data_IF_673621877778
#
_entry.id   IF_673621877778
#
_cell.length_a   1.000
_cell.length_b   1.000
_cell.length_c   1.000
_cell.angle_alpha   90.00
_cell.angle_beta   90.00
_cell.angle_gamma   90.00
#
_symmetry.space_group_name_H-M   'P 1'
#
loop_
_entity.id
_entity.type
_entity.pdbx_description
1 polymer ?
#
# COMPACT_ATOMS: atom_id res chain seq x y z
N UNK A 1 14.31 0.88 -14.59
CA UNK A 1 13.28 1.86 -13.77
C UNK A 1 12.30 0.76 -12.92
N UNK A 2 12.58 1.58 -11.30
CA UNK A 2 12.02 0.47 -10.36
C UNK A 2 10.52 0.88 -10.52
N UNK A 3 9.66 0.29 -10.00
CA UNK A 3 8.46 0.02 -9.90
C UNK A 3 7.94 0.45 -8.91
N UNK A 4 6.98 1.44 -8.29
CA UNK A 4 6.59 1.96 -7.31
C UNK A 4 5.24 1.52 -7.25
N UNK A 5 4.90 1.41 -6.44
CA UNK A 5 3.29 1.03 -5.97
C UNK A 5 3.05 2.29 -4.94
N UNK A 6 1.28 2.37 -4.63
CA UNK A 6 1.08 3.40 -4.03
C UNK A 6 -0.47 2.86 -3.94
N UNK A 7 -1.12 2.03 -2.71
CA UNK A 7 -2.11 2.47 -2.25
C UNK A 7 -3.15 3.81 -2.40
N UNK A 8 -3.92 3.98 -2.71
CA UNK A 8 -5.18 5.04 -2.77
C UNK A 8 -5.40 5.42 -1.28
N UNK A 9 -4.72 6.70 -1.09
CA UNK A 9 -4.99 7.02 0.55
C UNK A 9 -6.61 6.97 0.65
N UNK A 10 -7.51 7.03 0.01
CA UNK A 10 -9.03 6.94 0.06
C UNK A 10 -9.13 5.54 0.28
N UNK A 11 -8.78 4.90 0.11
CA UNK A 11 -8.81 3.44 0.29
C UNK A 11 -8.32 2.73 1.69
N UNK A 12 -9.51 2.69 2.65
CA UNK A 12 -8.70 2.04 4.30
C UNK A 12 -8.35 0.42 3.99
N UNK A 13 -7.30 -0.62 4.76
CA UNK A 13 -7.52 -1.59 4.89
C UNK A 13 -7.65 -2.12 5.95
N UNK A 14 -8.61 -3.30 5.67
CA UNK A 14 -9.66 -3.74 6.47
C UNK A 14 -9.25 -5.53 6.94
N UNK A 15 -9.31 -5.85 8.36
CA UNK A 15 -9.55 -7.48 8.11
C UNK A 15 -10.80 -7.42 8.47
N UNK A 16 -11.19 -8.53 7.82
CA UNK A 16 -12.45 -9.20 7.94
C UNK A 16 -12.56 -10.64 8.79
N UNK A 17 -13.32 -10.52 9.39
CA UNK A 17 -13.19 -12.01 10.11
C UNK A 17 -13.48 -13.49 9.46
N UNK A 18 -13.30 -13.07 7.86
CA UNK A 18 -13.74 -15.01 6.87
C UNK A 18 -12.01 -14.71 6.41
N UNK A 19 -10.99 -14.03 6.77
CA UNK A 19 -9.80 -14.22 6.79
C UNK A 19 -9.51 -13.54 5.34
N UNK A 20 -10.28 -12.38 4.69
CA UNK A 20 -9.89 -11.42 3.61
C UNK A 20 -9.63 -10.44 3.90
N UNK A 21 -9.12 -9.75 3.41
CA UNK A 21 -8.49 -8.35 3.65
C UNK A 21 -9.14 -7.24 2.84
N UNK A 22 -9.94 -6.59 2.78
CA UNK A 22 -10.63 -5.55 2.56
C UNK A 22 -10.02 -4.18 1.75
N UNK A 23 -9.64 -3.93 0.49
CA UNK A 23 -9.12 -2.25 0.53
C UNK A 23 -10.15 -1.68 0.02
N UNK A 24 -10.52 -0.48 0.21
CA UNK A 24 -11.78 0.57 0.42
C UNK A 24 -13.12 -0.02 1.00
N UNK A 25 -14.13 0.89 1.01
CA UNK A 25 -15.37 0.90 1.79
C UNK A 25 -16.53 1.04 0.51
N UNK A 26 -16.56 1.70 -0.21
CA UNK A 26 -17.33 2.36 -1.29
C UNK A 26 -17.46 0.76 -2.06
N UNK A 27 -19.01 0.27 -1.96
CA UNK A 27 -19.22 -1.45 -2.40
C UNK A 27 -18.80 -0.97 -4.10
N UNK A 28 -18.80 -0.36 -5.02
CA UNK A 28 -18.40 -0.48 -6.02
C UNK A 28 -17.02 -0.42 -6.69
N UNK A 29 -16.43 -0.48 -5.63
CA UNK A 29 -14.41 -0.09 -5.62
C UNK A 29 -13.98 -1.27 -4.92
N UNK A 30 -14.33 -1.59 -3.72
CA UNK A 30 -14.02 -1.97 -2.68
C UNK A 30 -13.58 -3.12 -3.18
N UNK A 31 -12.37 -3.97 -2.62
CA UNK A 31 -11.71 -5.33 -3.30
C UNK A 31 -11.80 -6.31 -2.22
N UNK A 32 -11.38 -7.13 -2.33
CA UNK A 32 -12.06 -8.19 -1.33
C UNK A 32 -10.20 -9.31 -1.93
N UNK A 33 -9.48 -9.34 -1.12
CA UNK A 33 -8.40 -9.93 -0.84
C UNK A 33 -7.83 -11.11 -0.32
N UNK A 34 -8.06 -12.27 -0.82
CA UNK A 34 -7.39 -13.14 -0.52
C UNK A 34 -6.20 -13.60 -0.28
N UNK A 35 -5.40 -13.83 1.03
CA UNK A 35 -3.98 -13.84 1.12
C UNK A 35 -3.76 -15.01 0.34
N UNK A 36 -2.48 -14.63 -0.61
CA UNK A 36 -1.91 -15.92 -1.37
C UNK A 36 -0.77 -16.87 -0.60
N UNK A 37 -0.79 -17.98 -0.83
CA UNK A 37 -0.45 -19.14 -0.21
C UNK A 37 1.19 -18.61 0.85
N UNK A 38 0.86 -18.87 1.72
CA UNK A 38 2.09 -18.71 3.06
C UNK A 38 1.58 -17.47 3.80
N UNK A 39 0.49 -16.55 2.83
CA UNK A 39 0.48 -15.32 4.27
C UNK A 39 -0.71 -15.33 5.09
N UNK A 40 -0.48 -14.97 6.19
CA UNK A 40 -1.81 -14.42 7.56
C UNK A 40 -2.48 -13.24 6.43
N UNK A 41 -3.87 -13.72 6.83
CA UNK A 41 -4.44 -11.95 6.37
C UNK A 41 -3.98 -10.50 7.38
N UNK A 42 -3.18 -11.15 8.43
CA UNK A 42 -3.08 -9.59 9.60
C UNK A 42 -1.31 -9.65 8.69
N UNK A 43 -0.49 -10.68 8.21
CA UNK A 43 0.40 -10.32 7.06
C UNK A 43 0.13 -9.62 5.90
N UNK A 44 -0.48 -10.21 5.27
CA UNK A 44 -1.55 -9.10 3.76
C UNK A 44 -1.47 -7.89 4.23
N UNK A 45 -2.48 -7.48 5.14
CA UNK A 45 -2.71 -6.21 5.73
C UNK A 45 -1.82 -5.16 5.97
N UNK A 46 -0.45 -6.10 6.83
CA UNK A 46 0.55 -5.23 7.21
C UNK A 46 1.48 -4.58 5.70
N UNK A 47 1.69 -5.46 4.93
CA UNK A 47 2.64 -5.55 3.73
C UNK A 47 1.73 -3.73 2.55
N UNK A 48 0.07 -4.71 2.54
CA UNK A 48 -0.82 -3.28 1.86
C UNK A 48 -0.88 -1.99 2.72
N UNK A 49 -0.54 -1.80 4.13
CA UNK A 49 -0.45 -0.49 4.90
C UNK A 49 0.84 0.14 4.91
N UNK A 50 1.83 -0.95 3.92
CA UNK A 50 3.45 -0.34 3.56
C UNK A 50 3.24 0.52 2.01
N UNK A 51 2.52 0.20 1.61
CA UNK A 51 1.74 0.85 0.13
C UNK A 51 1.06 2.59 0.58
N UNK A 52 0.81 2.96 1.82
CA UNK A 52 0.66 4.54 1.97
C UNK A 52 1.18 5.38 1.26
N UNK A 53 2.15 4.87 1.42
CA UNK A 53 3.40 5.68 0.63
C UNK A 53 4.32 4.88 -0.59
N UNK A 54 4.68 5.40 -1.52
CA UNK A 54 4.73 4.67 -2.86
C UNK A 54 6.40 3.79 -2.02
N UNK A 55 5.82 2.26 -2.93
CA UNK A 55 6.91 1.69 -2.02
C UNK A 55 7.39 0.66 -3.15
N UNK A 56 9.10 0.38 -3.69
CA UNK A 56 9.07 -0.58 -4.56
C UNK A 56 9.67 -1.72 -4.78
N UNK A 57 9.12 -2.82 -5.53
CA UNK A 57 8.49 -4.25 -5.80
C UNK A 57 9.88 -4.79 -5.07
N UNK A 58 10.83 -4.68 -4.98
CA UNK A 58 12.10 -5.06 -4.01
C UNK A 58 11.79 -5.19 -2.55
N UNK A 59 11.06 -3.88 -2.17
CA UNK A 59 10.79 -4.17 -0.81
C UNK A 59 9.94 -4.65 -0.27
N UNK A 60 8.64 -4.36 -1.40
CA UNK A 60 7.35 -5.17 -1.32
C UNK A 60 7.48 -6.86 -1.05
N UNK A 61 9.06 -7.40 -2.11
CA UNK A 61 8.76 -8.75 -2.12
C UNK A 61 9.66 -8.94 -0.69
N UNK A 62 10.58 -8.35 -0.30
CA UNK A 62 11.02 -8.99 0.94
C UNK A 62 10.52 -8.27 2.43
N UNK A 63 9.50 -7.50 2.52
CA UNK A 63 8.73 -7.93 3.71
C UNK A 63 7.72 -9.00 3.65
N UNK A 64 6.75 -8.91 2.34
CA UNK A 64 6.12 -10.27 2.13
C UNK A 64 7.08 -11.37 2.22
N UNK A 65 8.18 -11.79 2.12
CA UNK A 65 9.19 -12.72 2.47
C UNK A 65 9.21 -13.05 4.01
N UNK A 66 9.40 -11.98 4.85
CA UNK A 66 9.56 -11.46 6.07
C UNK A 66 8.45 -12.10 7.18
N UNK A 67 7.62 -11.86 6.37
CA UNK A 67 6.11 -12.48 6.87
C UNK A 67 5.60 -13.86 6.31
N UNK A 68 6.58 -14.76 5.46
CA UNK A 68 6.33 -16.26 5.22
C UNK A 68 5.69 -16.56 4.13
N UNK A 69 5.74 -15.40 3.18
CA UNK A 69 5.25 -15.62 1.96
C UNK A 69 6.30 -16.37 0.96
N UNK A 70 6.20 -17.53 0.80
CA UNK A 70 7.44 -18.44 0.12
C UNK A 70 7.18 -18.20 -1.88
N UNK A 71 6.15 -17.84 -2.29
CA UNK A 71 5.99 -17.38 -3.83
C UNK A 71 6.07 -16.08 -3.90
N UNK A 72 7.05 -15.68 -4.75
CA UNK A 72 7.10 -13.55 -4.81
C UNK A 72 6.28 -13.57 -5.95
N UNK A 73 5.60 -14.61 -7.32
CA UNK A 73 5.26 -14.41 -7.92
C UNK A 73 3.77 -14.27 -7.95
N UNK A 74 3.15 -15.09 -6.61
CA UNK A 74 1.79 -14.77 -6.33
C UNK A 74 2.07 -13.53 -5.68
N UNK A 75 2.69 -12.56 -5.09
CA UNK A 75 2.89 -11.38 -5.20
C UNK A 75 2.68 -10.16 -5.84
N UNK A 76 3.08 -11.11 -7.18
CA UNK A 76 3.49 -9.45 -8.61
C UNK A 76 1.94 -9.67 -9.23
N UNK A 77 1.34 -10.84 -8.93
CA UNK A 77 0.26 -11.31 -9.52
C UNK A 77 -0.88 -10.75 -8.99
N UNK A 78 -0.99 -10.78 -7.43
CA UNK A 78 -1.84 -9.90 -7.02
C UNK A 78 -1.86 -8.28 -6.89
N UNK A 79 -0.47 -8.01 -6.80
CA UNK A 79 -0.30 -6.24 -7.38
C UNK A 79 -0.96 -5.72 -8.43
N UNK A 80 -0.73 -6.68 -9.61
CA UNK A 80 -0.95 -6.73 -10.79
C UNK A 80 -2.75 -6.45 -11.00
N UNK A 81 -3.36 -7.68 -10.18
CA UNK A 81 -4.89 -7.52 -9.97
C UNK A 81 -5.32 -6.61 -9.41
N UNK A 82 -4.67 -5.69 -8.03
CA UNK A 82 -4.92 -4.73 -7.30
C UNK A 82 -4.42 -3.15 -8.00
N UNK A 83 -3.99 -3.39 -9.26
CA UNK A 83 -3.45 -1.84 -9.91
C UNK A 83 -4.82 -2.38 -11.11
N UNK A 84 -5.04 -3.37 -11.65
CA UNK A 84 -6.29 -3.50 -12.67
C UNK A 84 -7.71 -3.09 -11.65
N UNK A 85 -7.35 -3.15 -10.64
CA UNK A 85 -9.10 -2.79 -9.99
C UNK A 85 -8.86 -1.50 -9.43
N UNK A 86 -7.78 -0.67 -9.72
CA UNK A 86 -7.73 0.51 -9.40
C UNK A 86 -7.23 0.90 -7.80
N UNK A 87 -7.21 0.41 -6.88
CA UNK A 87 -6.89 0.61 -6.16
C UNK A 87 -5.16 0.85 -4.96
N UNK A 88 -4.53 0.18 -6.35
CA UNK A 88 -3.29 0.70 -6.17
C UNK A 88 -2.70 1.31 -7.71
N UNK A 89 -1.83 2.70 -7.17
CA UNK A 89 -1.40 3.06 -8.50
C UNK A 89 -0.31 2.52 -8.78
N UNK A 90 0.41 1.95 -10.12
CA UNK A 90 1.80 1.76 -10.47
C UNK A 90 1.98 2.89 -11.25
N UNK A 91 3.57 3.30 -10.83
CA UNK A 91 4.67 4.14 -10.98
C UNK A 91 5.54 4.25 -11.56
N UNK A 92 6.39 4.30 -12.92
CA UNK A 92 7.72 4.48 -13.34
C UNK A 92 8.47 5.16 -11.96
N UNK A 93 9.42 4.74 -11.04
CA UNK A 93 9.62 5.41 -10.28
C UNK A 93 11.13 6.55 -10.87
N UNK A 94 10.33 7.52 -11.20
CA UNK A 94 11.18 8.54 -11.27
C UNK A 94 12.39 8.95 -10.06
N UNK A 95 13.92 9.11 -10.92
CA UNK A 95 14.88 10.09 -10.54
C UNK A 95 13.76 10.86 -9.09
N UNK A 96 14.26 10.87 -7.68
CA UNK A 96 13.41 11.92 -6.87
C UNK A 96 13.24 13.10 -7.12
N UNK A 97 11.89 13.19 -7.41
CA UNK A 97 11.45 14.58 -7.59
C UNK A 97 12.04 15.60 -6.42
N UNK A 98 12.34 16.88 -6.89
CA UNK A 98 12.44 18.36 -5.69
C UNK A 98 11.70 17.73 -4.56
N UNK A 99 12.43 17.52 -3.27
CA UNK A 99 11.81 17.37 -2.43
C UNK A 99 10.52 18.35 -1.85
N UNK A 100 9.74 17.98 -1.18
CA UNK A 100 7.95 18.74 -1.16
C UNK A 100 8.80 19.88 -0.47
N UNK A 101 8.42 20.57 -1.16
CA UNK A 101 8.37 22.29 0.37
C UNK A 101 7.29 22.13 0.46
N UNK A 102 6.77 22.14 1.55
CA UNK A 102 5.24 23.05 2.15
C UNK A 102 5.99 23.71 3.19
N UNK A 103 5.18 25.42 2.93
CA UNK A 103 5.12 26.35 3.72
C UNK A 103 3.81 26.73 4.46
N UNK A 104 4.22 26.12 6.17
CA UNK A 104 2.75 26.71 6.84
C UNK A 104 2.73 27.75 7.54
N UNK A 105 1.66 28.85 7.18
CA UNK A 105 1.39 30.03 7.22
C UNK A 105 0.74 30.18 9.10
N UNK A 106 0.73 30.47 10.09
CA UNK A 106 0.09 30.76 11.27
C UNK A 106 0.62 30.46 12.10
N UNK A 107 0.97 30.73 13.49
CA UNK A 107 1.88 30.46 14.84
C UNK A 107 0.58 29.82 15.72
N UNK A 108 -0.07 29.59 15.08
CA UNK A 108 -1.26 28.76 16.21
C UNK A 108 -0.78 26.82 16.63
N UNK A 109 -1.72 26.58 17.87
CA UNK A 109 -1.39 24.97 17.92
C UNK A 109 -1.44 24.24 17.09
N UNK A 110 -2.46 24.40 16.09
CA UNK A 110 -2.29 23.47 14.90
C UNK A 110 -1.16 23.88 13.87
N UNK A 111 -0.76 24.78 13.64
CA UNK A 111 0.58 24.85 12.99
C UNK A 111 1.65 24.25 13.54
N UNK A 112 1.84 24.27 15.11
CA UNK A 112 3.25 23.52 15.72
C UNK A 112 2.55 22.09 15.23
N UNK A 113 1.62 21.24 15.60
CA UNK A 113 1.29 19.84 15.36
C UNK A 113 2.01 19.51 13.71
N UNK A 114 1.94 20.33 12.59
CA UNK A 114 2.21 20.33 11.42
C UNK A 114 4.06 20.12 11.49
N UNK A 115 4.21 20.92 12.08
CA UNK A 115 6.07 21.02 11.61
C UNK A 115 6.99 20.00 13.08
N UNK A 116 6.18 19.01 13.76
CA UNK A 116 6.83 17.66 14.23
C UNK A 116 6.93 16.43 13.12
#
# INVERSE_FOLDING_TARGET
MSRLFALDPAMPVLLRPDGAVQVGWDPRRAVLVRPPGGLSPTALAAVLRTMRVPVGIAQLRRLAGGHGLGDTAALDELLTALVAAGVVRERAGRPSARALSIRVHGCGPLSDLLVE
#
